data_IF_807589810995
#
_entry.id   IF_807589810995
#
_cell.length_a   1.000
_cell.length_b   1.000
_cell.length_c   1.000
_cell.angle_alpha   90.00
_cell.angle_beta   90.00
_cell.angle_gamma   90.00
#
_symmetry.space_group_name_H-M   'P 1'
#
loop_
_entity.id
_entity.type
_entity.pdbx_description
1 polymer ?
#
# COMPACT_ATOMS: atom_id res chain seq x y z
N UNK A 1 -15.72 0.22 -2.81
CA UNK A 1 -14.96 -0.12 -1.17
C UNK A 1 -13.82 1.63 -1.26
N UNK A 2 -13.68 2.23 -0.27
CA UNK A 2 -12.32 3.09 -0.71
C UNK A 2 -11.95 3.45 0.86
N UNK A 3 -10.39 3.47 0.75
CA UNK A 3 -9.70 3.75 1.98
C UNK A 3 -8.68 4.75 1.67
N UNK A 4 -8.91 5.94 2.00
CA UNK A 4 -8.18 6.75 2.48
C UNK A 4 -6.99 7.02 3.85
N UNK A 5 -5.93 7.10 3.39
CA UNK A 5 -5.01 7.79 4.90
C UNK A 5 -3.69 8.68 4.84
N UNK A 6 -4.06 10.30 4.68
CA UNK A 6 -2.60 10.73 4.65
C UNK A 6 -2.16 10.71 6.00
N UNK A 7 -1.46 9.71 6.31
CA UNK A 7 -0.41 9.86 7.98
C UNK A 7 0.09 8.21 7.99
N UNK A 8 0.01 8.32 9.11
CA UNK A 8 1.23 6.85 9.33
C UNK A 8 0.21 5.81 9.61
N UNK A 9 0.29 4.73 9.08
CA UNK A 9 -0.63 3.47 9.33
C UNK A 9 0.21 2.03 9.46
N UNK A 10 0.09 1.32 10.66
CA UNK A 10 1.26 0.11 10.90
C UNK A 10 0.31 -1.41 11.57
N UNK A 11 0.41 -2.10 10.40
CA UNK A 11 -0.41 -3.69 10.90
C UNK A 11 0.49 -5.17 11.26
N UNK A 12 0.88 -5.39 12.43
CA UNK A 12 1.41 -6.51 12.83
C UNK A 12 0.69 -7.92 12.77
N UNK A 13 -0.13 -8.05 11.24
CA UNK A 13 -0.65 -9.28 11.01
C UNK A 13 -1.29 -9.30 9.26
N UNK A 14 -2.32 -10.08 9.33
CA UNK A 14 -2.47 -9.95 8.26
C UNK A 14 -3.98 -8.99 7.49
N UNK A 15 -3.64 -7.78 6.13
CA UNK A 15 -4.74 -7.06 6.12
C UNK A 15 -5.11 -7.62 5.20
N UNK A 16 -6.79 -7.53 4.70
CA UNK A 16 -7.61 -8.16 3.40
C UNK A 16 -8.33 -6.82 3.33
N UNK A 17 -8.22 -6.16 2.52
CA UNK A 17 -9.10 -5.23 1.69
C UNK A 17 -9.46 -5.27 0.25
N UNK A 18 -11.40 -5.20 0.09
CA UNK A 18 -11.85 -5.70 -0.96
C UNK A 18 -11.83 -4.75 -2.03
N UNK A 19 -11.28 -3.99 -2.06
CA UNK A 19 -11.70 -2.39 -3.01
C UNK A 19 -10.85 -1.12 -2.34
N UNK A 20 -11.23 0.10 -2.90
CA UNK A 20 -10.09 1.17 -3.22
C UNK A 20 -9.60 1.47 -1.75
N UNK A 21 -8.16 1.61 -1.62
CA UNK A 21 -7.33 2.29 -0.49
C UNK A 21 -6.86 3.70 -1.05
N UNK A 22 -6.40 4.73 -0.23
CA UNK A 22 -5.46 5.78 -0.81
C UNK A 22 -4.77 6.61 0.54
N UNK A 23 -3.51 6.37 1.02
CA UNK A 23 -2.76 6.71 2.09
C UNK A 23 -1.67 7.91 1.46
N UNK A 24 -1.84 8.73 2.42
CA UNK A 24 -0.77 9.99 2.06
C UNK A 24 -0.16 10.64 3.09
N UNK A 25 0.69 8.87 3.67
CA UNK A 25 1.78 9.83 4.88
C UNK A 25 2.09 7.73 4.92
N UNK A 26 3.01 7.73 6.63
CA UNK A 26 2.87 6.47 6.34
C UNK A 26 2.79 5.10 6.46
N UNK A 27 2.93 3.69 6.55
CA UNK A 27 1.91 2.90 6.37
C UNK A 27 3.41 1.56 6.72
N UNK A 28 2.57 0.50 7.36
CA UNK A 28 3.95 -0.16 7.71
C UNK A 28 2.45 -1.85 7.49
N UNK A 29 3.10 -3.01 7.98
CA UNK A 29 2.04 -4.20 7.80
C UNK A 29 3.25 -4.91 8.47
N UNK A 30 3.44 -5.92 9.13
CA UNK A 30 4.18 -6.80 9.40
C UNK A 30 3.77 -8.76 9.06
N UNK A 31 2.85 -8.42 8.41
CA UNK A 31 2.12 -9.37 7.48
C UNK A 31 1.88 -9.67 6.28
N UNK A 32 1.03 -10.08 5.83
CA UNK A 32 0.53 -10.55 4.27
C UNK A 32 -0.76 -8.92 4.05
N UNK A 33 -0.39 -8.45 2.91
CA UNK A 33 -2.06 -7.32 2.61
C UNK A 33 -2.44 -7.48 1.37
N UNK A 34 -4.08 -7.85 1.19
CA UNK A 34 -4.53 -8.16 0.07
C UNK A 34 -5.18 -7.25 -0.08
N UNK A 35 -5.34 -6.47 -1.40
CA UNK A 35 -6.72 -5.16 -1.65
C UNK A 35 -7.29 -5.71 -2.99
N UNK A 36 -8.47 -5.58 -3.09
CA UNK A 36 -9.44 -5.91 -4.09
C UNK A 36 -10.01 -4.98 -4.59
N UNK A 37 -9.26 -4.01 -4.94
CA UNK A 37 -9.17 -2.69 -5.90
C UNK A 37 -8.40 -1.96 -6.02
N UNK A 38 -8.25 -0.37 -6.47
CA UNK A 38 -7.61 0.95 -6.73
C UNK A 38 -6.48 0.95 -5.40
N UNK A 39 -5.44 1.12 -5.08
CA UNK A 39 -4.65 1.41 -4.14
C UNK A 39 -3.60 2.90 -4.28
N UNK A 40 -3.84 3.92 -3.30
CA UNK A 40 -2.87 4.98 -3.50
C UNK A 40 -2.40 5.82 -3.05
N UNK A 41 -1.02 5.89 -2.29
CA UNK A 41 -0.50 6.00 -1.43
C UNK A 41 0.80 7.22 -1.76
N UNK A 42 0.63 8.44 -0.93
CA UNK A 42 1.47 9.52 -0.94
C UNK A 42 2.31 9.96 0.47
N UNK A 43 3.17 8.86 0.46
CA UNK A 43 4.45 8.77 1.85
C UNK A 43 5.08 7.97 1.69
N UNK A 44 5.30 7.12 2.59
CA UNK A 44 6.45 5.87 3.03
C UNK A 44 5.31 4.55 3.27
N UNK A 45 5.66 3.59 2.88
CA UNK A 45 5.10 2.38 2.78
C UNK A 45 5.71 1.29 3.27
N UNK A 46 5.96 0.44 4.34
CA UNK A 46 6.39 -0.97 4.81
C UNK A 46 5.40 -2.33 4.70
N UNK A 47 6.08 -3.29 4.30
CA UNK A 47 4.96 -4.58 3.99
C UNK A 47 5.79 -5.55 4.39
N UNK A 48 5.99 -6.49 5.46
CA UNK A 48 6.44 -7.52 6.30
C UNK A 48 6.32 -8.83 5.48
N UNK A 49 4.91 -8.99 4.60
CA UNK A 49 4.67 -10.21 4.03
C UNK A 49 4.54 -10.00 2.75
N UNK A 50 3.88 -10.88 2.18
CA UNK A 50 3.13 -10.53 0.56
C UNK A 50 2.34 -10.30 0.51
N UNK A 51 2.44 -8.79 -0.69
CA UNK A 51 1.34 -8.15 -1.20
C UNK A 51 0.52 -7.76 -2.39
N UNK A 52 -0.71 -8.25 -2.49
CA UNK A 52 -1.62 -8.76 -3.87
C UNK A 52 -2.78 -7.37 -3.75
N UNK A 53 -2.30 -6.67 -5.07
CA UNK A 53 -3.47 -5.60 -5.45
C UNK A 53 -4.62 -6.34 -6.59
N UNK A 54 -5.78 -5.91 -6.19
CA UNK A 54 -6.49 -6.98 -7.72
C UNK A 54 -7.37 -5.62 -8.17
N UNK A 55 -6.62 -4.20 -8.33
CA UNK A 55 -6.74 -3.05 -9.26
C UNK A 55 -5.41 -2.44 -9.46
N UNK A 56 -5.57 -1.10 -9.79
CA UNK A 56 -4.22 -0.13 -10.07
C UNK A 56 -3.03 0.25 -8.60
N UNK A 57 -2.21 0.11 -8.14
CA UNK A 57 -1.51 0.75 -7.41
C UNK A 57 -0.94 2.01 -7.76
N UNK A 58 -0.65 3.34 -6.67
CA UNK A 58 -0.08 4.38 -7.27
C UNK A 58 0.64 4.90 -5.88
N UNK A 59 1.94 5.13 -5.94
CA UNK A 59 2.97 5.93 -5.04
C UNK A 59 3.34 6.84 -5.39
N UNK A 60 2.84 8.27 -4.66
CA UNK A 60 3.47 9.40 -4.70
C UNK A 60 4.59 9.44 -3.36
N UNK A 61 5.94 8.98 -3.46
CA UNK A 61 6.46 9.41 -2.13
C UNK A 61 7.61 8.72 -2.01
N UNK A 62 8.71 8.91 -1.12
CA UNK A 62 10.07 8.31 -1.26
C UNK A 62 10.59 7.18 -0.85
N UNK A 63 9.55 6.06 -0.45
CA UNK A 63 10.13 4.51 -0.22
C UNK A 63 8.87 3.59 0.12
N UNK A 64 8.78 2.38 -0.86
CA UNK A 64 8.01 1.20 -0.42
C UNK A 64 9.05 0.18 -0.18
N UNK A 65 8.96 -0.15 0.76
CA UNK A 65 9.80 -1.85 1.25
C UNK A 65 8.56 -3.09 1.59
N UNK A 66 8.79 -3.76 0.87
CA UNK A 66 8.30 -4.92 0.89
C UNK A 66 9.06 -6.32 0.97
N UNK A 67 9.13 -7.22 2.06
CA UNK A 67 9.89 -8.35 2.22
C UNK A 67 9.28 -9.39 1.84
N UNK A 68 8.41 -9.30 0.75
CA UNK A 68 7.50 -10.52 0.23
C UNK A 68 7.41 -10.51 -1.03
N UNK A 69 6.43 -11.03 -1.93
CA UNK A 69 5.91 -11.07 -3.04
C UNK A 69 5.27 -9.84 -3.51
N UNK A 70 5.43 -9.05 -4.59
CA UNK A 70 4.39 -7.87 -5.12
C UNK A 70 3.84 -8.43 -6.14
N UNK A 71 2.38 -8.05 -6.34
CA UNK A 71 1.80 -8.49 -7.71
C UNK A 71 0.90 -7.13 -8.12
N UNK A 72 0.94 -6.43 -9.27
CA UNK A 72 -0.02 -5.28 -9.81
C UNK A 72 0.23 -4.22 -9.12
N UNK A 73 1.28 -3.46 -9.66
CA UNK A 73 2.03 -2.24 -8.77
C UNK A 73 2.22 -1.68 -10.27
N UNK A 74 2.17 -0.02 -10.03
CA UNK A 74 2.87 1.31 -11.05
C UNK A 74 3.27 2.03 -10.03
N UNK A 75 4.76 1.80 -9.63
CA UNK A 75 5.11 3.20 -9.35
C UNK A 75 5.45 4.73 -9.69
N UNK A 76 5.00 5.58 -9.16
CA UNK A 76 4.67 6.95 -10.21
C UNK A 76 5.70 7.92 -8.81
N UNK A 77 7.15 8.06 -8.87
CA UNK A 77 7.53 9.05 -7.92
C UNK A 77 7.05 10.21 -8.84
N UNK A 78 6.51 10.75 -8.44
CA UNK A 78 6.44 12.45 -8.89
C UNK A 78 7.41 13.28 -7.56
N UNK A 79 8.18 13.59 -8.15
CA UNK A 79 9.26 15.14 -7.41
C UNK A 79 7.64 15.79 -7.31
N UNK A 80 7.83 16.29 -5.78
CA UNK A 80 6.61 17.37 -5.27
C UNK A 80 8.02 18.74 -5.38
#
# INVERSE_FOLDING_TARGET
MRVMVCGDMVVCGNMVVGGDMVVCGNMVVGGDMVVGGDMVVCGNMVVGGDMVVCGNMVVCGDMVYVFGKARNFLFVSLPL
#
